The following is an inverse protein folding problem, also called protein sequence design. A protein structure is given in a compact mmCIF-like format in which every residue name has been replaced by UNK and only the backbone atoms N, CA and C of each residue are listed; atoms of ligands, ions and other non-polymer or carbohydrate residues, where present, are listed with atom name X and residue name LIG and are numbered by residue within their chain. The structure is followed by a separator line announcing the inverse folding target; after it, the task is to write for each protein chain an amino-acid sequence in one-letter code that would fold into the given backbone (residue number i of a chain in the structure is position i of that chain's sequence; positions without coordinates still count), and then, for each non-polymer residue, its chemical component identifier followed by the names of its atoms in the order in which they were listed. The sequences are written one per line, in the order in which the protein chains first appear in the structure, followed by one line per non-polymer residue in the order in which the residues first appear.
data_IF_098455008908
#
_entry.id   IF_098455008908
#
_cell.length_a   1.000
_cell.length_b   1.000
_cell.length_c   1.000
_cell.angle_alpha   90.00
_cell.angle_beta   90.00
_cell.angle_gamma   90.00
#
_symmetry.space_group_name_H-M   'P 1'
#
loop_
_entity.id
_entity.type
_entity.pdbx_description
1 polymer ?
#
# COMPACT_ATOMS: atom_id res chain seq x y z
N UNK A 1 12.65 21.11 5.53
CA UNK A 1 14.23 20.55 5.37
C UNK A 1 13.19 18.87 6.19
N UNK A 2 13.22 17.56 5.31
CA UNK A 2 12.71 16.89 5.83
C UNK A 2 13.76 16.15 7.04
N UNK A 3 13.12 15.87 8.27
CA UNK A 3 14.40 14.90 9.27
C UNK A 3 14.70 13.86 8.83
N UNK A 4 15.45 12.87 9.43
CA UNK A 4 15.75 11.47 9.20
C UNK A 4 14.72 10.35 9.45
N UNK A 5 13.78 11.38 10.75
CA UNK A 5 12.52 10.52 11.20
C UNK A 5 11.74 10.15 10.32
N UNK A 6 11.33 10.90 9.35
CA UNK A 6 10.82 11.10 7.96
C UNK A 6 10.64 10.14 7.17
N UNK A 7 12.19 9.23 7.17
CA UNK A 7 13.08 8.49 6.36
C UNK A 7 12.49 7.12 6.82
N UNK A 8 12.54 6.98 8.25
CA UNK A 8 11.88 5.44 8.55
C UNK A 8 10.42 5.53 8.59
N UNK A 9 10.24 4.52 8.28
CA UNK A 9 8.68 3.66 8.17
C UNK A 9 8.53 3.19 9.55
N UNK A 10 7.85 4.12 10.31
CA UNK A 10 7.11 3.89 11.88
C UNK A 10 5.46 3.52 11.49
N UNK A 11 5.65 2.04 11.22
CA UNK A 11 3.60 1.41 11.17
C UNK A 11 3.90 1.10 12.49
N UNK A 12 2.63 0.84 13.53
CA UNK A 12 1.99 0.14 13.89
C UNK A 12 1.62 -1.52 14.35
N UNK A 13 1.52 -1.84 14.60
CA UNK A 13 0.96 -3.43 14.67
C UNK A 13 -0.05 -3.65 14.02
N UNK A 14 -1.36 -2.91 13.95
CA UNK A 14 -2.32 -3.14 13.48
C UNK A 14 -2.00 -2.92 12.30
N UNK A 15 -1.36 -1.71 11.83
CA UNK A 15 -0.85 -1.13 10.14
C UNK A 15 -0.11 -2.67 9.56
N UNK A 16 0.76 -2.83 10.41
CA UNK A 16 1.90 -4.03 9.62
C UNK A 16 0.87 -5.11 9.34
N UNK A 17 0.13 -5.97 9.85
CA UNK A 17 -0.72 -6.68 10.09
C UNK A 17 -1.70 -6.22 8.59
N UNK A 18 -2.65 -4.92 8.29
CA UNK A 18 -2.61 -5.07 7.38
C UNK A 18 -1.85 -4.84 5.84
N UNK A 19 -0.88 -4.44 6.08
CA UNK A 19 0.63 -4.62 4.89
C UNK A 19 0.51 -5.77 4.41
N UNK A 20 1.05 -7.04 5.60
CA UNK A 20 0.81 -8.42 5.12
C UNK A 20 -0.40 -9.21 5.02
N UNK A 21 -1.64 -8.39 5.31
CA UNK A 21 -2.34 -9.00 4.45
C UNK A 21 -2.56 -8.91 2.90
N UNK A 22 -2.70 -7.82 3.12
CA UNK A 22 -2.62 -6.65 1.41
C UNK A 22 -1.26 -7.66 0.58
N UNK A 23 -0.03 -7.60 0.67
CA UNK A 23 1.02 -8.45 0.14
C UNK A 23 0.79 -9.52 -0.04
N UNK A 24 -0.25 -10.46 0.96
CA UNK A 24 -0.46 -11.73 0.73
C UNK A 24 -1.86 -12.00 -0.34
N UNK A 25 -2.45 -11.22 -0.09
CA UNK A 25 -3.76 -11.03 -1.01
C UNK A 25 -3.59 -10.83 -2.62
N UNK A 26 -2.18 -10.14 -2.57
CA UNK A 26 -1.69 -9.42 -3.86
C UNK A 26 -0.84 -10.45 -4.67
N UNK A 27 0.23 -11.71 -3.76
CA UNK A 27 0.90 -12.65 -4.14
C UNK A 27 -0.20 -13.71 -4.80
N UNK A 28 -1.48 -13.79 -4.21
CA UNK A 28 -2.29 -14.81 -4.57
C UNK A 28 -2.71 -14.23 -6.06
N UNK A 29 -2.71 -13.37 -6.23
CA UNK A 29 -3.03 -13.12 -7.90
C UNK A 29 -1.70 -12.99 -9.01
N UNK A 30 -0.64 -12.64 -8.15
CA UNK A 30 0.33 -11.85 -9.01
C UNK A 30 1.59 -13.04 -8.64
N UNK A 31 2.01 -13.92 -9.11
CA UNK A 31 3.16 -14.57 -8.89
C UNK A 31 4.48 -14.21 -7.94
N UNK A 32 4.45 -13.68 -7.37
CA UNK A 32 6.01 -12.84 -6.39
C UNK A 32 5.84 -13.50 -5.04
N UNK A 33 7.32 -13.37 -4.84
CA UNK A 33 7.57 -13.49 -3.38
C UNK A 33 7.08 -12.95 -2.31
N UNK A 34 6.47 -13.40 -1.47
CA UNK A 34 6.00 -12.19 -0.25
C UNK A 34 6.88 -10.92 0.12
N UNK A 35 8.36 -11.72 0.23
CA UNK A 35 9.28 -10.89 0.83
C UNK A 35 9.38 -9.55 -0.31
N UNK A 36 9.40 -9.82 -1.69
CA UNK A 36 9.35 -9.02 -2.31
C UNK A 36 7.79 -7.67 -2.87
N UNK A 37 7.17 -8.10 -2.92
CA UNK A 37 5.59 -7.85 -1.78
C UNK A 37 5.72 -6.49 -1.21
N UNK A 38 6.11 -7.32 -0.09
CA UNK A 38 6.12 -6.39 1.04
C UNK A 38 7.44 -5.48 1.06
N UNK A 39 8.55 -5.59 0.60
CA UNK A 39 9.84 -4.62 0.21
C UNK A 39 9.16 -3.56 -0.83
N UNK A 40 8.24 -4.19 -1.62
CA UNK A 40 7.55 -2.79 -2.49
C UNK A 40 6.30 -1.91 -1.86
N UNK A 41 5.45 -3.03 -0.44
CA UNK A 41 4.46 -2.24 0.01
C UNK A 41 5.50 -1.00 0.99
N UNK A 42 6.37 -1.58 1.36
CA UNK A 42 7.08 -1.07 2.30
C UNK A 42 7.58 0.91 1.55
N UNK A 43 8.55 0.58 0.49
CA UNK A 43 8.72 1.87 -0.74
C UNK A 43 7.45 2.66 -0.97
N UNK A 44 6.51 1.60 -1.36
CA UNK A 44 5.20 2.78 -1.86
C UNK A 44 4.91 3.51 -0.22
N UNK A 45 4.98 3.31 0.76
CA UNK A 45 4.33 4.07 2.26
C UNK A 45 5.94 5.06 2.04
N UNK A 46 6.92 5.09 2.01
CA UNK A 46 8.00 5.75 2.01
C UNK A 46 7.96 7.15 1.06
N UNK A 47 7.60 6.37 -0.23
CA UNK A 47 7.18 7.59 -1.21
C UNK A 47 6.27 8.43 -0.70
N UNK A 48 4.94 8.21 -0.59
CA UNK A 48 3.92 8.99 0.53
C UNK A 48 4.29 9.64 1.40
N UNK A 49 5.13 9.43 1.86
CA UNK A 49 5.72 10.34 2.89
C UNK A 49 6.43 11.06 2.88
N UNK A 50 7.50 11.08 1.35
CA UNK A 50 8.17 12.12 0.84
C UNK A 50 7.24 12.53 -0.13
N UNK A 51 5.94 12.52 -0.92
CA UNK A 51 5.54 13.36 -1.42
C UNK A 51 4.51 14.15 -0.97
N UNK A 52 3.79 13.94 0.15
CA UNK A 52 2.65 14.37 1.32
C UNK A 52 3.53 15.42 2.39
N UNK A 53 4.71 14.86 2.71
CA UNK A 53 5.41 15.72 3.60
C UNK A 53 4.58 15.14 5.62
N UNK A 54 4.10 13.84 5.41
CA UNK A 54 3.42 13.59 6.33
C UNK A 54 4.28 12.17 6.62
N UNK A 55 3.73 11.69 7.86
CA UNK A 55 4.14 10.47 8.36
C UNK A 55 2.90 9.20 8.12
N UNK A 56 3.18 7.90 7.88
CA UNK A 56 1.95 6.88 8.06
C UNK A 56 0.90 6.90 9.45
N UNK A 57 1.60 7.26 10.52
CA UNK A 57 1.04 7.27 11.33
C UNK A 57 0.12 8.63 11.84
N UNK A 58 0.15 9.78 11.05
CA UNK A 58 -0.98 10.98 11.28
C UNK A 58 -2.49 10.25 10.41
N UNK A 59 -2.01 8.97 9.48
CA UNK A 59 -2.98 8.97 8.83
C UNK A 59 -4.28 8.59 9.44
N UNK A 60 -4.03 7.61 10.85
CA UNK A 60 -5.01 7.69 11.98
C UNK A 60 -5.65 8.87 12.23
N UNK A 61 -5.04 9.94 12.36
CA UNK A 61 -5.65 10.82 12.98
C UNK A 61 -6.55 11.73 12.48
N UNK A 62 -6.79 11.28 11.18
CA UNK A 62 -6.71 12.25 10.13
C UNK A 62 -8.29 12.11 9.98
N UNK A 63 -9.08 13.22 9.81
CA UNK A 63 -10.89 13.26 9.26
C UNK A 63 -10.79 12.29 8.48
N UNK A 64 -11.49 11.06 8.01
CA UNK A 64 -12.45 9.92 7.47
C UNK A 64 -12.21 9.95 6.33
N UNK A 65 -12.57 10.76 5.53
CA UNK A 65 -12.38 11.06 4.14
C UNK A 65 -10.62 11.62 3.65
N UNK A 66 -10.21 12.04 4.89
CA UNK A 66 -8.64 12.57 4.59
C UNK A 66 -7.68 11.44 4.36
N UNK A 67 -8.21 10.60 5.53
CA UNK A 67 -7.30 9.21 5.84
C UNK A 67 -7.73 8.23 4.44
N UNK A 68 -8.81 7.86 3.94
CA UNK A 68 -9.08 6.95 3.23
C UNK A 68 -8.67 7.82 1.62
N UNK A 69 -8.08 8.77 1.30
CA UNK A 69 -8.12 9.71 0.28
C UNK A 69 -6.40 9.14 0.56
N UNK A 70 -5.62 9.03 1.40
CA UNK A 70 -4.13 9.11 1.71
C UNK A 70 -3.81 7.35 1.34
N UNK A 71 -4.90 6.60 1.78
CA UNK A 71 -4.54 5.29 1.36
C UNK A 71 -4.80 4.84 -0.07
N UNK A 72 -5.65 5.39 -0.54
CA UNK A 72 -5.70 5.41 -2.34
C UNK A 72 -4.65 5.81 -2.64
N UNK A 73 -4.15 6.92 -2.48
CA UNK A 73 -2.69 7.46 -3.30
C UNK A 73 -1.66 6.41 -2.60
N UNK A 74 -1.40 6.29 -1.65
CA UNK A 74 -0.18 4.92 -1.05
C UNK A 74 -0.56 3.67 -1.96
N UNK A 75 -1.92 3.11 -2.17
CA UNK A 75 -2.29 2.20 -3.20
C UNK A 75 -2.22 2.60 -4.56
N UNK A 76 -2.32 3.39 -5.35
CA UNK A 76 -1.67 3.65 -6.62
C UNK A 76 -0.45 3.86 -6.80
N UNK A 77 0.72 4.52 -5.72
CA UNK A 77 2.09 4.44 -5.41
C UNK A 77 2.70 3.32 -5.62
N UNK A 78 2.46 2.40 -4.45
CA UNK A 78 2.26 0.42 -4.77
C UNK A 78 2.10 -0.03 -6.14
N UNK A 79 0.93 0.62 -6.42
CA UNK A 79 0.81 -0.45 -7.77
C UNK A 79 1.66 -0.22 -8.76
N UNK A 80 2.21 1.41 -8.82
CA UNK A 80 3.07 2.29 -10.36
C UNK A 80 4.41 1.12 -9.71
N UNK A 81 4.81 1.32 -8.61
CA UNK A 81 5.94 0.92 -8.41
C UNK A 81 6.20 -0.92 -9.20
N UNK A 82 4.53 -1.62 -8.50
CA UNK A 82 4.70 -3.14 -8.56
C UNK A 82 4.52 -3.30 -10.28
N UNK A 83 4.19 -2.10 -10.94
CA UNK A 83 3.52 -2.29 -12.66
C UNK A 83 5.60 -2.23 -12.92
N UNK A 84 6.50 -1.01 -12.55
CA UNK A 84 7.62 -0.99 -13.09
C UNK A 84 8.59 -1.81 -12.60
N UNK A 85 8.16 -2.56 -11.79
CA UNK A 85 9.39 -3.71 -10.95
C UNK A 85 8.96 -5.29 -12.18
N UNK A 86 7.86 -5.35 -12.20
CA UNK A 86 7.34 -6.35 -13.33
C UNK A 86 7.31 -6.36 -15.04
N UNK A 87 8.19 -5.22 -15.26
CA UNK A 87 8.26 -4.96 -16.80
C UNK A 87 9.28 -5.80 -17.18
N UNK A 88 8.61 -6.73 -17.29
CA UNK A 88 8.64 -8.18 -18.52
C UNK A 88 8.01 -7.11 -19.79
N UNK A 89 9.16 -7.55 -20.66
CA UNK A 89 8.39 -7.73 -22.06
C UNK A 89 7.60 -8.21 -22.62
N UNK A 90 7.40 -9.34 -21.80
CA UNK A 90 6.44 -10.57 -22.03
C UNK A 90 4.89 -10.82 -21.21
N UNK A 91 5.00 -9.89 -20.59
CA UNK A 91 4.18 -9.77 -19.06
C UNK A 91 2.96 -9.35 -20.04
N UNK A 92 1.89 -10.17 -20.62
CA UNK A 92 0.44 -10.22 -20.77
C UNK A 92 -0.58 -9.83 -19.46
N UNK A 93 0.22 -9.41 -18.53
CA UNK A 93 -0.80 -9.91 -17.18
C UNK A 93 -1.16 -8.23 -16.49
N UNK A 94 -0.91 -6.81 -17.42
CA UNK A 94 -1.15 -5.99 -16.89
C UNK A 94 -2.57 -5.68 -16.65
N UNK A 95 -3.73 -6.11 -16.88
CA UNK A 95 -5.16 -6.48 -16.45
C UNK A 95 -4.94 -6.79 -14.84
N UNK A 96 -4.07 -8.03 -15.01
CA UNK A 96 -4.00 -8.58 -13.15
C UNK A 96 -3.59 -8.43 -12.36
N UNK A 97 -2.80 -7.39 -12.34
CA UNK A 97 -2.35 -6.07 -11.67
C UNK A 97 -3.60 -5.32 -10.92
N UNK A 98 -3.95 -4.59 -11.52
CA UNK A 98 -4.99 -4.39 -11.79
C UNK A 98 -6.55 -4.55 -11.19
N UNK A 99 -6.56 -6.04 -11.70
CA UNK A 99 -7.92 -6.22 -10.83
C UNK A 99 -7.25 -6.55 -9.28
N UNK A 100 -6.09 -7.30 -9.08
CA UNK A 100 -6.03 -7.58 -7.81
C UNK A 100 -5.71 -6.78 -7.08
N UNK A 101 -5.62 -5.30 -7.01
CA UNK A 101 -5.29 -4.08 -6.62
C UNK A 101 -7.10 -3.50 -6.45
N UNK A 102 -7.67 -3.66 -7.02
CA UNK A 102 -9.00 -3.55 -6.92
C UNK A 102 -9.77 -4.34 -5.86
N UNK A 103 -9.23 -5.89 -6.49
CA UNK A 103 -9.81 -6.36 -5.03
C UNK A 103 -9.36 -6.43 -3.32
N UNK A 104 -7.65 -6.39 -3.42
CA UNK A 104 -7.12 -5.76 -2.09
C UNK A 104 -7.77 -4.62 -2.05
N UNK A 105 -8.28 -3.18 -2.54
CA UNK A 105 -8.93 -2.17 -2.40
C UNK A 105 -10.43 -2.69 -1.10
N UNK A 106 -11.19 -3.10 -1.88
CA UNK A 106 -12.41 -3.69 -1.15
C UNK A 106 -12.10 -4.19 -0.13
N UNK A 107 -10.99 -5.11 0.29
CA UNK A 107 -11.05 -5.94 1.46
C UNK A 107 -10.65 -4.71 2.65
N UNK A 108 -9.91 -3.75 2.03
CA UNK A 108 -9.71 -2.60 3.12
C UNK A 108 -10.52 -1.93 3.54
N UNK A 109 -11.56 -1.62 2.26
CA UNK A 109 -12.97 -0.69 2.29
C UNK A 109 -13.84 -1.73 3.44
N UNK A 110 -13.72 -2.84 3.34
CA UNK A 110 -14.43 -3.95 4.57
C UNK A 110 -13.64 -4.12 5.65
N UNK A 111 -12.60 -4.20 5.57
CA UNK A 111 -11.78 -3.81 7.35
C UNK A 111 -12.29 -2.70 7.66
N UNK A 112 -12.04 -0.88 6.93
CA UNK A 112 -12.96 -0.15 7.98
C UNK A 112 -14.11 0.40 7.99
N UNK A 113 -15.17 -0.31 7.33
CA UNK A 113 -16.56 -0.45 7.91
C UNK A 113 -16.58 -0.98 8.90
N UNK A 114 -16.13 -2.78 8.90
CA UNK A 114 -16.40 -3.58 10.20
C UNK A 114 -15.68 -2.96 11.60
N UNK A 115 -15.03 -2.20 11.89
CA UNK A 115 -14.21 -1.37 12.82
C UNK A 115 -15.00 -0.29 13.08
N UNK A 116 -15.45 0.24 12.80
CA UNK A 116 -16.59 1.53 12.61
C UNK A 116 -17.85 1.60 13.93
N UNK A 117 -17.97 0.16 14.33
CA UNK A 117 -19.16 -0.15 15.69
C UNK A 117 -18.76 -0.14 16.87
#
# INVERSE_FOLDING_TARGET
KISEDALKINVSESEKKLINGISRVLCEFINIPDLTMKGIAYKALKEWQIINHSTILEISDMPIGRGLNAVKEIFRIYKEILKKTLIDPHNKNKNIIDIAFENAFKMILEHCSRHQN
#
